data_IF_825738468310
#
_entry.id   IF_825738468310
#
_cell.length_a   1.000
_cell.length_b   1.000
_cell.length_c   1.000
_cell.angle_alpha   90.00
_cell.angle_beta   90.00
_cell.angle_gamma   90.00
#
_symmetry.space_group_name_H-M   'P 1'
#
loop_
_entity.id
_entity.type
_entity.pdbx_description
1 polymer ?
#
# COMPACT_ATOMS: atom_id res chain seq x y z
N UNK A 1 -0.26 -7.39 7.66
CA UNK A 1 -0.81 -8.02 8.22
C UNK A 1 -0.02 -8.23 9.09
N UNK A 2 -0.15 -9.27 10.39
CA UNK A 2 0.78 -9.57 11.50
C UNK A 2 0.17 -10.93 12.30
N UNK A 3 0.86 -12.18 11.18
CA UNK A 3 0.08 -13.33 11.74
C UNK A 3 1.35 -13.84 12.61
N UNK A 4 0.92 -13.73 14.00
CA UNK A 4 1.40 -14.62 14.74
C UNK A 4 1.89 -16.29 14.96
N UNK A 5 0.15 -16.53 15.40
CA UNK A 5 -0.45 -17.54 15.92
C UNK A 5 -1.17 -18.04 14.88
N UNK A 6 -2.75 -17.03 14.43
CA UNK A 6 -4.03 -16.99 13.62
C UNK A 6 -3.99 -15.98 13.10
N UNK A 7 -4.52 -15.88 11.88
CA UNK A 7 -5.11 -14.92 11.25
C UNK A 7 -6.07 -13.78 11.82
N UNK A 8 -6.00 -12.55 12.03
CA UNK A 8 -7.49 -11.97 12.50
C UNK A 8 -7.93 -11.96 11.34
N UNK A 9 -9.33 -11.16 11.77
CA UNK A 9 -10.35 -10.61 10.33
C UNK A 9 -9.47 -9.64 9.65
N UNK A 10 -8.53 -8.83 10.21
CA UNK A 10 -8.39 -8.16 9.26
C UNK A 10 -6.91 -8.04 8.39
N UNK A 11 -6.30 -9.17 8.78
CA UNK A 11 -5.42 -10.24 8.47
C UNK A 11 -6.05 -11.19 7.04
N UNK A 12 -6.89 -11.84 7.38
CA UNK A 12 -7.79 -12.03 6.43
C UNK A 12 -8.41 -11.18 4.90
N UNK A 13 -8.67 -10.65 5.15
CA UNK A 13 -9.25 -9.80 5.06
C UNK A 13 -8.71 -9.23 3.47
N UNK A 14 -7.59 -8.26 4.32
CA UNK A 14 -6.21 -8.33 2.94
C UNK A 14 -5.35 -9.07 2.41
N UNK A 15 -5.44 -10.56 2.77
CA UNK A 15 -4.94 -11.65 2.71
C UNK A 15 -5.62 -11.95 1.28
N UNK A 16 -6.78 -12.15 1.37
CA UNK A 16 -7.54 -12.87 0.51
C UNK A 16 -7.87 -11.27 -0.41
N UNK A 17 -7.81 -10.26 -0.38
CA UNK A 17 -8.35 -9.06 -1.26
C UNK A 17 -6.71 -9.19 -2.28
N UNK A 18 -5.48 -9.71 -0.95
CA UNK A 18 -4.39 -9.49 -2.30
C UNK A 18 -4.03 -10.53 -3.54
N UNK A 19 -4.62 -11.58 -2.76
CA UNK A 19 -5.00 -12.71 -3.70
C UNK A 19 -5.61 -12.91 -4.71
N UNK A 20 -6.89 -12.30 -4.69
CA UNK A 20 -7.98 -11.92 -5.68
C UNK A 20 -7.34 -10.82 -6.76
N UNK A 21 -6.47 -9.99 -6.37
CA UNK A 21 -5.82 -8.59 -7.18
C UNK A 21 -4.42 -9.72 -8.08
N UNK A 22 -4.00 -10.50 -7.36
CA UNK A 22 -2.85 -10.94 -7.60
C UNK A 22 -3.21 -12.25 -8.89
N UNK A 23 -4.15 -13.20 -8.84
CA UNK A 23 -5.33 -13.77 -9.87
C UNK A 23 -5.80 -13.17 -10.95
N UNK A 24 -6.51 -12.19 -10.51
CA UNK A 24 -6.82 -11.14 -11.79
C UNK A 24 -6.31 -10.84 -12.46
N UNK A 25 -4.59 -10.60 -12.00
CA UNK A 25 -3.97 -9.66 -12.89
C UNK A 25 -2.86 -10.86 -13.88
N UNK A 26 -2.79 -12.03 -12.89
CA UNK A 26 -1.76 -13.04 -13.50
C UNK A 26 -2.01 -13.53 -15.11
N UNK A 27 -0.71 -13.63 -15.52
CA UNK A 27 -1.18 -14.14 -16.71
C UNK A 27 -0.47 -15.73 -17.00
N UNK A 28 -0.16 -16.19 -15.76
CA UNK A 28 -0.14 -17.56 -15.62
C UNK A 28 -0.87 -18.45 -16.18
N UNK A 29 -0.80 -19.76 -16.77
CA UNK A 29 -1.83 -20.61 -17.33
C UNK A 29 -2.21 -21.65 -16.02
N UNK A 30 -1.47 -21.29 -14.73
CA UNK A 30 -1.75 -22.19 -13.77
C UNK A 30 -1.89 -21.10 -12.23
N UNK A 31 -3.12 -21.15 -11.49
CA UNK A 31 -3.38 -19.94 -10.76
C UNK A 31 -3.43 -20.45 -9.33
N UNK A 32 -3.18 -21.93 -9.48
CA UNK A 32 -3.71 -22.67 -7.82
C UNK A 32 -2.32 -22.32 -6.99
N UNK A 33 -1.48 -21.66 -7.34
CA UNK A 33 -0.50 -21.18 -6.49
C UNK A 33 -0.64 -20.33 -5.59
N UNK A 34 -1.69 -19.51 -6.33
CA UNK A 34 -2.14 -18.08 -5.73
C UNK A 34 -3.24 -18.80 -4.21
N UNK A 35 -3.83 -19.82 -4.30
CA UNK A 35 -4.81 -20.72 -3.38
C UNK A 35 -3.62 -21.19 -2.59
N UNK A 36 -2.74 -22.28 -2.93
CA UNK A 36 -1.84 -22.74 -2.16
C UNK A 36 -1.14 -21.16 -1.01
N UNK A 37 -0.62 -20.60 -1.73
CA UNK A 37 0.01 -19.02 -0.59
C UNK A 37 -1.11 -18.40 0.07
N UNK A 38 -2.39 -18.65 -0.36
CA UNK A 38 -3.58 -18.15 0.98
C UNK A 38 -3.94 -19.06 2.01
N UNK A 39 -3.62 -20.03 1.78
CA UNK A 39 -3.88 -20.96 2.55
C UNK A 39 -2.39 -20.95 3.76
N UNK A 40 -1.08 -20.86 3.13
CA UNK A 40 -0.03 -20.77 3.88
C UNK A 40 -0.01 -19.94 4.77
N UNK A 41 -0.21 -18.12 3.96
CA UNK A 41 -0.31 -17.24 5.09
C UNK A 41 -1.83 -17.09 6.04
N UNK A 42 -2.35 -17.71 5.73
CA UNK A 42 -3.62 -17.95 6.78
C UNK A 42 -3.42 -18.67 7.80
N UNK A 43 -2.48 -19.96 7.90
CA UNK A 43 -2.02 -20.81 8.57
C UNK A 43 -2.84 -21.96 8.47
N UNK A 44 -3.52 -21.73 7.40
CA UNK A 44 -4.16 -23.18 7.04
C UNK A 44 -3.76 -24.42 6.40
N UNK A 45 -3.08 -25.38 7.38
CA UNK A 45 -2.52 -26.84 6.40
C UNK A 45 -3.94 -27.64 6.20
N UNK A 46 -3.44 -28.58 5.51
CA UNK A 46 -4.49 -29.45 4.99
C UNK A 46 -5.17 -30.59 6.56
N UNK A 47 -6.27 -30.87 6.30
CA UNK A 47 -6.48 -31.71 7.34
C UNK A 47 -5.28 -32.97 7.57
N UNK A 48 -5.14 -33.22 8.67
CA UNK A 48 -4.15 -34.70 8.77
C UNK A 48 -2.76 -34.25 8.84
N UNK A 49 -2.06 -33.19 8.63
CA UNK A 49 -0.90 -32.59 8.31
C UNK A 49 -0.30 -32.61 9.26
N UNK A 50 0.90 -32.89 9.91
CA UNK A 50 1.76 -32.88 11.06
C UNK A 50 2.05 -31.55 11.39
N UNK A 51 2.05 -31.77 13.34
CA UNK A 51 2.41 -30.82 13.95
C UNK A 51 3.96 -29.66 13.13
N UNK A 52 4.56 -30.32 12.93
CA UNK A 52 5.79 -30.54 12.03
C UNK A 52 5.28 -29.13 11.08
N UNK A 53 4.24 -29.82 9.78
CA UNK A 53 4.09 -29.54 8.50
C UNK A 53 3.38 -27.82 9.03
N UNK A 54 2.47 -27.79 9.98
CA UNK A 54 1.59 -26.72 10.76
C UNK A 54 2.80 -25.68 10.92
N UNK A 55 4.00 -26.07 12.08
CA UNK A 55 4.91 -24.79 12.64
C UNK A 55 5.43 -24.55 11.36
N UNK A 56 5.85 -25.17 10.37
CA UNK A 56 6.65 -25.29 8.89
C UNK A 56 5.97 -23.92 7.66
N UNK A 57 4.42 -24.35 8.08
CA UNK A 57 3.58 -23.30 7.37
C UNK A 57 3.57 -21.72 7.52
N UNK A 58 3.28 -21.68 9.53
CA UNK A 58 3.12 -20.68 9.94
C UNK A 58 5.02 -20.02 10.21
N UNK A 59 6.03 -20.26 10.46
CA UNK A 59 7.37 -19.91 10.06
C UNK A 59 7.34 -19.24 8.74
N UNK A 60 6.93 -19.75 7.46
CA UNK A 60 6.48 -19.20 6.37
C UNK A 60 6.33 -18.20 6.31
N UNK A 61 4.65 -18.13 6.95
CA UNK A 61 3.91 -17.00 6.83
C UNK A 61 4.53 -15.71 7.58
N UNK A 62 5.59 -15.86 8.64
CA UNK A 62 5.96 -14.91 9.59
C UNK A 62 7.37 -14.04 8.78
N UNK A 63 7.78 -15.31 8.16
CA UNK A 63 9.14 -14.96 6.80
C UNK A 63 8.49 -14.23 5.99
N UNK A 64 7.42 -14.54 5.32
CA UNK A 64 7.05 -13.74 4.14
C UNK A 64 6.73 -12.08 4.52
N UNK A 65 6.08 -11.86 5.55
CA UNK A 65 5.60 -10.71 6.27
C UNK A 65 6.89 -10.00 6.23
N UNK A 66 7.78 -10.27 6.81
CA UNK A 66 9.22 -9.04 6.85
C UNK A 66 9.59 -8.71 5.43
N UNK A 67 9.52 -9.48 4.80
CA UNK A 67 10.11 -9.43 3.19
C UNK A 67 8.56 -8.54 2.23
N UNK A 68 7.30 -8.40 2.89
CA UNK A 68 6.46 -7.68 2.37
C UNK A 68 6.64 -5.77 2.82
N UNK A 69 7.13 -5.39 3.89
CA UNK A 69 7.34 -4.11 3.71
C UNK A 69 8.85 -3.58 3.18
N UNK A 70 9.95 -4.28 3.13
CA UNK A 70 11.02 -3.68 2.02
C UNK A 70 10.49 -3.60 0.46
N UNK A 71 9.92 -4.76 0.12
CA UNK A 71 9.23 -5.47 -1.35
C UNK A 71 8.65 -3.89 -1.58
N UNK A 72 7.33 -3.58 -0.55
CA UNK A 72 6.83 -2.22 -1.26
C UNK A 72 7.20 -0.82 -0.97
N UNK A 73 8.43 -0.97 -0.20
CA UNK A 73 9.04 0.21 -0.32
C UNK A 73 10.02 0.81 -1.23
N UNK A 74 10.94 -0.58 -2.06
CA UNK A 74 11.71 -0.38 -3.17
C UNK A 74 11.05 -0.62 -4.21
N UNK A 75 9.64 -1.19 -4.40
CA UNK A 75 9.09 -1.40 -5.92
C UNK A 75 7.78 -0.11 -5.84
N UNK A 76 7.34 0.45 -4.98
CA UNK A 76 5.87 1.44 -4.83
C UNK A 76 7.23 2.98 -4.79
N UNK A 77 7.66 3.48 -3.26
CA UNK A 77 8.09 4.32 -3.06
C UNK A 77 9.77 4.58 -3.65
N UNK A 78 10.70 3.68 -3.86
CA UNK A 78 11.85 4.05 -4.58
C UNK A 78 11.86 3.87 -5.81
N UNK A 79 10.84 3.64 -6.36
CA UNK A 79 10.98 3.31 -7.94
C UNK A 79 9.65 3.58 -8.59
N UNK A 80 8.26 3.13 -8.51
CA UNK A 80 6.98 3.59 -9.32
C UNK A 80 6.22 4.86 -9.02
N UNK A 81 6.99 5.35 -7.85
CA UNK A 81 6.57 7.08 -7.25
C UNK A 81 7.68 8.11 -8.43
N UNK A 82 9.06 7.28 -8.67
CA UNK A 82 9.65 8.70 -9.35
C UNK A 82 9.48 7.75 -11.23
N UNK A 83 8.10 6.86 -11.28
CA UNK A 83 7.61 6.97 -12.55
C UNK A 83 6.66 7.30 -12.99
N UNK A 84 5.92 7.90 -12.17
CA UNK A 84 4.28 8.04 -12.04
C UNK A 84 4.18 9.62 -12.01
N UNK A 85 4.49 9.95 -13.23
CA UNK A 85 4.92 11.86 -12.66
C UNK A 85 3.42 12.37 -13.03
N UNK A 86 2.48 12.17 -12.99
CA UNK A 86 1.44 12.97 -13.08
C UNK A 86 0.97 14.26 -12.05
N UNK A 87 1.30 13.94 -11.08
CA UNK A 87 1.36 15.28 -10.07
C UNK A 87 2.03 14.79 -9.32
N UNK A 88 3.79 15.11 -8.94
CA UNK A 88 4.44 14.57 -8.18
C UNK A 88 4.48 14.88 -6.37
N UNK A 89 3.41 16.02 -6.45
CA UNK A 89 3.04 16.03 -4.29
C UNK A 89 2.32 14.93 -4.15
N UNK A 90 1.93 14.21 -5.20
CA UNK A 90 0.93 13.21 -4.47
C UNK A 90 2.02 11.77 -4.45
N UNK A 91 3.07 11.77 -5.03
CA UNK A 91 4.02 10.93 -4.55
C UNK A 91 5.07 11.25 -3.51
N UNK A 92 4.59 10.12 -2.59
CA UNK A 92 5.45 10.40 -1.13
C UNK A 92 5.35 9.22 -0.66
N UNK A 93 5.88 9.37 0.47
CA UNK A 93 6.12 7.58 1.15
C UNK A 93 3.91 7.80 1.90
N UNK A 94 4.12 6.33 2.05
CA UNK A 94 2.76 5.99 2.62
C UNK A 94 1.81 6.95 1.69
N UNK A 95 2.09 7.01 0.31
CA UNK A 95 0.83 7.78 -0.45
C UNK A 95 0.15 6.67 -1.33
N UNK A 96 -0.73 6.58 -1.93
CA UNK A 96 -1.48 6.29 -3.21
C UNK A 96 -1.66 7.12 -4.58
N UNK A 97 -0.76 7.26 -5.27
CA UNK A 97 -0.71 8.89 -6.27
C UNK A 97 -1.69 8.47 -7.02
N UNK A 98 -2.65 6.96 -7.52
CA UNK A 98 -3.75 6.89 -8.19
C UNK A 98 -4.94 7.27 -7.57
N UNK A 99 -4.95 7.90 -6.22
CA UNK A 99 -6.23 9.03 -5.54
C UNK A 99 -6.24 10.05 -5.65
N UNK A 100 -6.58 10.92 -6.51
CA UNK A 100 -6.31 12.25 -6.95
C UNK A 100 -7.01 13.07 -5.94
N UNK A 101 -6.58 13.21 -4.82
CA UNK A 101 -7.45 14.22 -3.33
C UNK A 101 -8.39 13.31 -3.02
N UNK A 102 -9.02 14.82 -1.73
CA UNK A 102 -10.28 13.60 -0.88
C UNK A 102 -11.55 14.26 -1.38
N UNK A 103 -12.55 14.50 -0.89
CA UNK A 103 -13.92 15.69 -0.92
C UNK A 103 -13.23 15.96 0.53
N UNK A 104 -14.28 16.86 1.09
CA UNK A 104 -14.28 17.70 2.49
C UNK A 104 -14.71 16.61 3.47
N UNK A 105 -16.02 16.02 3.07
CA UNK A 105 -16.80 14.83 3.70
C UNK A 105 -15.43 13.50 4.22
N UNK A 106 -15.04 13.30 3.33
CA UNK A 106 -14.12 12.29 3.23
C UNK A 106 -12.44 12.66 4.34
N UNK A 107 -12.60 13.63 4.30
CA UNK A 107 -11.34 14.14 4.94
C UNK A 107 -11.30 13.99 6.66
N UNK A 108 -13.03 15.04 6.96
CA UNK A 108 -13.76 15.02 8.09
C UNK A 108 -13.84 13.51 8.57
N UNK A 109 -14.10 12.61 8.12
CA UNK A 109 -14.59 10.87 8.43
C UNK A 109 -13.52 10.65 8.78
N UNK A 110 -11.75 10.58 7.72
CA UNK A 110 -11.17 10.26 8.36
C UNK A 110 -10.25 11.29 9.83
N UNK A 111 -10.89 11.71 9.84
CA UNK A 111 -10.22 12.49 11.59
C UNK A 111 -10.81 12.29 12.34
N UNK A 112 -12.23 11.97 11.96
CA UNK A 112 -13.34 11.05 13.40
C UNK A 112 -12.77 9.78 13.60
N UNK A 113 -12.42 9.17 12.60
CA UNK A 113 -11.82 7.86 12.59
C UNK A 113 -10.84 7.38 13.40
N UNK A 114 -9.91 8.53 13.28
CA UNK A 114 -8.50 8.57 13.58
C UNK A 114 -8.21 9.19 15.53
N UNK A 115 -9.27 9.95 15.42
CA UNK A 115 -9.65 10.42 16.94
C UNK A 115 -10.51 9.56 17.96
N UNK A 116 -11.31 8.68 17.22
CA UNK A 116 -11.73 7.76 18.18
C UNK A 116 -10.70 6.10 18.49
N UNK A 117 -10.18 6.05 17.18
CA UNK A 117 -9.21 4.75 17.51
C UNK A 117 -8.11 4.83 17.27
N UNK A 118 -7.41 6.14 17.25
CA UNK A 118 -5.57 6.29 17.62
C UNK A 118 -5.43 8.37 17.64
N UNK A 119 -5.94 8.34 18.85
CA UNK A 119 -6.32 9.84 19.57
C UNK A 119 -5.17 11.12 19.84
N UNK A 120 -3.78 9.90 19.77
CA UNK A 120 -2.41 10.21 20.22
C UNK A 120 -1.26 9.65 18.83
N UNK A 121 -2.04 9.25 17.96
CA UNK A 121 -1.22 9.52 16.60
C UNK A 121 -0.83 10.40 16.17
N UNK A 122 0.46 10.30 15.36
CA UNK A 122 1.19 11.54 14.92
C UNK A 122 0.63 11.71 13.73
N UNK A 123 0.73 13.15 13.53
CA UNK A 123 0.44 13.76 12.11
C UNK A 123 1.44 14.50 11.54
N UNK A 124 2.25 14.30 10.99
CA UNK A 124 3.45 14.97 10.07
C UNK A 124 3.08 14.81 9.06
N UNK A 125 3.57 16.47 8.43
CA UNK A 125 3.25 17.10 7.07
C UNK A 125 4.69 16.41 6.29
N UNK A 126 5.94 16.40 7.31
CA UNK A 126 6.93 16.50 6.86
C UNK A 126 7.94 15.51 7.55
N UNK A 127 8.89 14.91 7.03
CA UNK A 127 9.81 14.13 7.75
C UNK A 127 11.29 14.14 7.16
N UNK A 128 12.43 13.40 7.70
CA UNK A 128 13.95 13.19 7.14
C UNK A 128 13.53 12.23 5.77
N UNK A 129 12.43 11.97 5.35
CA UNK A 129 12.13 10.21 4.68
C UNK A 129 11.61 11.06 3.56
N UNK A 130 10.61 11.79 3.50
CA UNK A 130 9.58 12.13 2.56
C UNK A 130 9.93 12.65 1.68
N UNK A 131 9.81 12.12 0.55
CA UNK A 131 10.17 12.77 -1.05
C UNK A 131 10.27 14.55 -1.37
N UNK A 132 9.18 14.59 -0.46
CA UNK A 132 9.64 15.83 -0.78
C UNK A 132 8.72 17.26 0.37
N UNK A 133 9.33 17.94 1.23
CA UNK A 133 8.77 19.34 2.46
C UNK A 133 7.31 19.04 1.79
N UNK A 134 6.45 19.37 2.68
CA UNK A 134 4.81 20.07 3.11
C UNK A 134 4.92 21.29 1.58
N UNK A 135 5.93 22.37 1.88
CA UNK A 135 5.77 23.59 1.18
C UNK A 135 5.82 23.34 -0.45
N UNK A 136 6.90 22.32 -0.75
CA UNK A 136 6.82 22.04 -1.94
C UNK A 136 5.79 21.23 -2.35
N UNK A 137 5.45 20.53 -1.78
CA UNK A 137 3.87 19.41 -2.52
C UNK A 137 3.34 20.75 -2.78
N UNK A 138 2.26 21.58 -1.72
CA UNK A 138 1.52 22.51 -1.24
C UNK A 138 1.79 23.65 -2.91
N UNK A 139 3.11 23.89 -3.53
CA UNK A 139 3.42 24.75 -4.49
C UNK A 139 2.63 23.62 -5.51
N UNK A 140 2.86 22.64 -5.87
CA UNK A 140 3.14 21.79 -7.15
C UNK A 140 1.43 21.48 -6.85
N UNK A 141 0.79 20.78 -6.15
CA UNK A 141 -0.75 20.98 -5.88
C UNK A 141 -1.46 22.17 -6.69
N UNK A 142 -0.90 23.31 -6.73
CA UNK A 142 -1.63 24.53 -7.47
C UNK A 142 -2.00 24.23 -8.92
N UNK A 143 -0.72 23.69 -9.49
CA UNK A 143 -0.86 23.06 -10.61
C UNK A 143 -2.10 22.27 -11.40
N UNK A 144 -2.40 21.27 -10.24
CA UNK A 144 -4.14 21.10 -10.10
C UNK A 144 -4.99 22.15 -10.82
N UNK A 145 -4.97 22.84 -10.20
CA UNK A 145 -6.04 23.97 -10.91
C UNK A 145 -5.79 24.94 -11.80
N UNK A 146 -4.71 24.67 -12.28
CA UNK A 146 -4.05 25.48 -13.75
C UNK A 146 -3.69 24.70 -14.92
N UNK A 147 -4.38 23.57 -15.39
CA UNK A 147 -3.37 22.39 -15.78
C UNK A 147 -3.70 23.13 -17.42
N UNK A 148 -4.46 23.73 -17.83
CA UNK A 148 -4.10 24.25 -19.39
C UNK A 148 -2.75 25.11 -19.09
N UNK A 149 -2.87 26.16 -18.08
CA UNK A 149 -1.88 27.18 -18.00
C UNK A 149 -0.22 26.59 -17.71
N UNK A 150 -0.27 25.36 -17.06
CA UNK A 150 0.62 24.40 -16.75
C UNK A 150 1.51 23.94 -17.98
N UNK A 151 0.67 23.32 -19.44
CA UNK A 151 0.95 22.54 -19.93
C UNK A 151 1.25 23.70 -21.39
N UNK A 152 0.88 24.74 -21.32
CA UNK A 152 1.33 26.18 -22.22
C UNK A 152 2.68 25.96 -22.27
N UNK A 153 3.02 26.43 -20.55
CA UNK A 153 4.50 26.70 -19.97
C UNK A 153 5.13 25.52 -20.56
N UNK A 154 5.20 24.37 -20.00
CA UNK A 154 5.84 23.03 -20.47
C UNK A 154 6.23 22.86 -22.23
N UNK A 155 4.99 23.49 -23.24
CA UNK A 155 5.50 23.69 -24.29
C UNK A 155 6.27 25.02 -24.99
N UNK A 156 6.61 25.84 -23.79
CA UNK A 156 7.42 26.89 -24.08
C UNK A 156 8.76 26.57 -23.36
N UNK A 157 9.27 25.73 -22.92
CA UNK A 157 9.59 25.37 -22.06
C UNK A 157 10.99 24.44 -22.49
N UNK A 158 10.17 23.31 -23.56
CA UNK A 158 10.67 22.69 -24.38
C UNK A 158 11.96 23.15 -25.28
#
# INVERSE_FOLDING_TARGET
TYISDRASKQDRKYIEWAIGQAVRRSRAADTTIFAFVRDVLLGRAPRGSSAALRARSLRFARRFQQFTSPVAAKGVEDTALYRFNRLVSLNDVGSEPDVFGYSIEAFHAANADRAAHWPHTMLALSTHDNKRSADVRARIDVLSWTPAAWRLLLRRWR
#
